data_IF_893596144694
#
_entry.id   IF_893596144694
#
_cell.length_a   1.000
_cell.length_b   1.000
_cell.length_c   1.000
_cell.angle_alpha   90.00
_cell.angle_beta   90.00
_cell.angle_gamma   90.00
#
_symmetry.space_group_name_H-M   'P 1'
#
loop_
_entity.id
_entity.type
_entity.pdbx_description
1 polymer ?
#
# COMPACT_ATOMS: atom_id res chain seq x y z
N UNK A 1 11.36 2.82 12.24
CA UNK A 1 10.25 3.42 11.59
C UNK A 1 9.99 2.27 10.68
N UNK A 2 8.60 1.67 10.75
CA UNK A 2 8.19 -0.10 9.93
C UNK A 2 7.30 0.91 9.02
N UNK A 3 8.21 0.79 7.76
CA UNK A 3 7.49 0.91 6.09
C UNK A 3 6.87 -0.02 6.19
N UNK A 4 5.25 -0.01 5.68
CA UNK A 4 4.66 -1.38 5.26
C UNK A 4 5.55 -1.35 3.58
N UNK A 5 6.01 -2.42 3.80
CA UNK A 5 6.41 -3.26 2.18
C UNK A 5 5.94 -4.04 2.02
N UNK A 6 5.06 -5.13 2.81
CA UNK A 6 3.79 -6.04 1.98
C UNK A 6 2.29 -5.58 2.80
N UNK A 7 1.36 -6.32 1.66
CA UNK A 7 -0.05 -6.32 1.61
C UNK A 7 -0.21 -7.41 1.35
N UNK A 8 -2.03 -7.55 1.45
CA UNK A 8 -2.56 -8.89 1.72
C UNK A 8 -3.70 -8.52 0.09
N UNK A 9 -3.34 -8.92 -0.57
CA UNK A 9 -4.04 -9.00 -2.05
C UNK A 9 -4.77 -10.93 -2.34
N UNK A 10 -6.07 -10.52 -2.58
CA UNK A 10 -6.39 -11.96 -2.62
C UNK A 10 -6.27 -12.72 -1.81
N UNK A 11 -6.17 -12.56 -0.80
CA UNK A 11 -5.35 -13.97 0.35
C UNK A 11 -4.13 -13.83 0.64
N UNK A 12 -3.19 -13.37 -0.54
CA UNK A 12 -2.08 -13.67 -0.73
C UNK A 12 -1.39 -12.70 -0.21
N UNK A 13 0.28 -12.80 0.34
CA UNK A 13 0.64 -11.59 0.80
C UNK A 13 1.93 -11.03 -0.01
N UNK A 14 2.03 -9.91 -1.08
CA UNK A 14 2.32 -9.37 -1.92
C UNK A 14 2.95 -8.11 -1.29
N UNK A 15 4.45 -8.16 -1.38
CA UNK A 15 5.35 -6.97 -1.57
C UNK A 15 4.79 -5.84 -2.31
N UNK A 16 5.23 -4.36 -1.73
CA UNK A 16 4.98 -3.75 -2.38
C UNK A 16 5.04 -3.01 -3.72
N UNK A 17 6.24 -3.50 -4.17
CA UNK A 17 6.83 -3.56 -5.75
C UNK A 17 5.97 -4.13 -6.51
N UNK A 18 5.41 -5.66 -6.29
CA UNK A 18 4.83 -6.77 -6.76
C UNK A 18 3.36 -5.93 -6.71
N UNK A 19 2.78 -4.96 -5.73
CA UNK A 19 1.34 -4.27 -5.42
C UNK A 19 1.48 -3.11 -6.70
N UNK A 20 2.59 -2.41 -6.82
CA UNK A 20 2.51 -1.47 -7.99
C UNK A 20 2.68 -1.98 -9.04
N UNK A 21 3.64 -2.90 -9.58
CA UNK A 21 3.04 -3.60 -10.89
C UNK A 21 2.46 -4.07 -11.20
N UNK A 22 1.09 -5.17 -10.25
CA UNK A 22 -0.10 -5.04 -10.69
C UNK A 22 -1.05 -4.28 -10.80
N UNK A 23 -0.22 -3.06 -9.63
CA UNK A 23 -1.75 -1.56 -10.22
C UNK A 23 -1.32 -1.08 -11.72
N UNK A 24 -0.25 -1.21 -11.93
CA UNK A 24 0.55 -0.28 -13.39
C UNK A 24 0.51 -1.22 -14.27
N UNK A 25 0.33 -2.22 -14.08
CA UNK A 25 0.00 -3.67 -15.62
C UNK A 25 -1.58 -3.88 -15.61
N UNK A 26 -2.75 -3.43 -14.78
CA UNK A 26 -3.99 -3.50 -14.87
C UNK A 26 -4.47 -2.14 -15.45
N UNK A 27 -5.05 -2.11 -16.44
CA UNK A 27 -6.38 -0.92 -17.23
C UNK A 27 -6.67 -0.26 -15.95
N UNK A 28 -7.03 1.07 -16.39
CA UNK A 28 -7.72 2.05 -15.36
C UNK A 28 -9.07 1.83 -15.08
N UNK A 29 -9.82 0.66 -15.93
CA UNK A 29 -10.82 0.48 -15.43
C UNK A 29 -11.02 -0.77 -14.03
N UNK A 30 -9.63 -1.37 -14.36
CA UNK A 30 -9.85 -2.76 -13.19
C UNK A 30 -8.89 -2.09 -11.83
N UNK A 31 -7.80 -0.66 -12.33
CA UNK A 31 -7.18 -0.33 -10.85
C UNK A 31 -7.81 -0.16 -9.97
N UNK A 32 -9.26 0.30 -9.62
CA UNK A 32 -10.31 0.73 -8.89
C UNK A 32 -10.94 -1.06 -8.46
N UNK A 33 -10.60 -2.00 -9.13
CA UNK A 33 -11.47 -3.01 -8.33
C UNK A 33 -9.87 -3.53 -7.71
N UNK A 34 -8.91 -3.33 -7.76
CA UNK A 34 -7.50 -3.68 -7.28
C UNK A 34 -7.86 -3.33 -5.48
N UNK A 35 -8.30 -4.36 -4.73
CA UNK A 35 -8.61 -4.57 -3.15
C UNK A 35 -6.88 -5.03 -2.55
N UNK A 36 -6.13 -3.77 -1.78
CA UNK A 36 -5.19 -4.43 -1.16
C UNK A 36 -5.63 -3.84 0.41
N UNK A 37 -5.15 -5.19 0.81
CA UNK A 37 -5.67 -5.00 2.62
C UNK A 37 -4.47 -4.99 3.32
N UNK A 38 -4.33 -4.38 4.28
CA UNK A 38 -3.00 -4.19 5.45
C UNK A 38 -3.29 -5.89 6.64
N UNK A 39 -2.20 -6.57 6.09
CA UNK A 39 -1.70 -7.42 6.97
C UNK A 39 -1.73 -7.34 7.84
N UNK A 40 -2.07 -5.85 8.48
CA UNK A 40 -1.91 -5.71 10.57
C UNK A 40 -3.26 -5.77 10.83
N UNK A 41 -3.95 -4.96 10.13
CA UNK A 41 -5.59 -4.61 10.37
C UNK A 41 -6.42 -5.08 9.54
N UNK A 42 -6.11 -5.61 8.35
CA UNK A 42 -6.57 -6.09 7.14
C UNK A 42 -7.98 -4.88 6.71
N UNK A 43 -7.40 -3.72 7.05
CA UNK A 43 -8.08 -2.19 6.15
C UNK A 43 -7.77 -2.31 4.33
N UNK A 44 -8.17 -1.30 4.19
CA UNK A 44 -8.08 -0.88 2.14
C UNK A 44 -6.70 -0.27 2.42
N UNK A 45 -5.83 -0.77 1.69
CA UNK A 45 -4.43 -0.29 1.61
C UNK A 45 -3.89 0.32 0.32
N UNK A 46 -3.06 1.52 -0.21
CA UNK A 46 -3.00 1.90 -1.41
C UNK A 46 -1.58 2.13 -1.68
N UNK A 47 -0.94 1.38 -2.63
CA UNK A 47 0.74 1.40 -2.92
C UNK A 47 0.65 2.72 -3.44
N UNK A 48 1.81 3.64 -3.51
CA UNK A 48 2.61 4.51 -3.59
C UNK A 48 3.93 4.21 -4.26
N UNK A 49 4.06 4.55 -5.07
CA UNK A 49 5.65 4.77 -6.03
C UNK A 49 6.98 5.36 -5.02
N UNK A 50 8.08 4.47 -4.80
CA UNK A 50 9.00 4.88 -4.29
C UNK A 50 9.53 6.59 -5.19
N UNK A 51 9.08 7.45 -4.35
CA UNK A 51 10.01 8.80 -5.05
C UNK A 51 11.01 9.23 -4.39
N UNK A 52 11.42 10.16 -4.97
CA UNK A 52 13.12 10.64 -4.89
C UNK A 52 13.76 10.43 -3.74
N UNK A 53 13.01 10.76 -2.40
CA UNK A 53 13.32 10.42 -0.67
C UNK A 53 12.63 9.17 -0.01
N UNK A 54 11.70 8.75 -1.05
CA UNK A 54 10.92 8.01 0.04
C UNK A 54 11.25 6.42 -0.45
N UNK A 55 11.50 5.51 -0.08
CA UNK A 55 10.74 3.88 -0.59
C UNK A 55 9.35 3.83 -0.81
N UNK A 56 8.97 2.65 -1.68
CA UNK A 56 7.34 2.50 -2.18
C UNK A 56 6.93 2.05 -0.97
N UNK A 57 5.96 2.41 -0.49
CA UNK A 57 4.99 2.23 0.93
C UNK A 57 3.67 1.81 0.40
N UNK A 58 3.38 1.58 1.49
CA UNK A 58 1.57 1.69 1.50
C UNK A 58 0.76 2.39 2.19
N UNK A 59 0.05 2.94 1.91
CA UNK A 59 -0.86 4.03 2.85
C UNK A 59 -2.18 3.89 2.93
N UNK A 60 -2.74 3.58 4.32
CA UNK A 60 -4.12 3.54 4.63
C UNK A 60 -5.15 4.56 3.77
N UNK A 61 -6.10 3.98 3.01
CA UNK A 61 -7.97 5.11 2.31
C UNK A 61 -7.91 5.49 3.23
N UNK A 62 -8.62 5.02 4.71
CA UNK A 62 -9.16 5.41 5.75
C UNK A 62 -7.76 5.87 6.69
N UNK A 63 -8.69 7.03 7.46
CA UNK A 63 -8.02 7.13 8.88
C UNK A 63 -7.70 5.69 9.82
N UNK A 64 -6.52 5.17 9.83
CA UNK A 64 -6.85 4.05 11.16
C UNK A 64 -5.93 4.06 12.19
N UNK A 65 -6.28 4.86 12.87
CA UNK A 65 -5.18 5.57 14.00
C UNK A 65 -4.82 4.15 15.06
N UNK A 66 -5.45 3.15 14.45
CA UNK A 66 -4.83 1.60 15.50
C UNK A 66 -3.78 0.63 14.91
N UNK A 67 -3.65 1.21 13.23
CA UNK A 67 -2.11 0.52 12.80
C UNK A 67 -1.57 1.72 13.06
N UNK A 68 -0.23 0.89 13.54
CA UNK A 68 1.26 1.66 13.70
C UNK A 68 1.78 1.60 12.69
N UNK A 69 1.34 1.02 10.93
CA UNK A 69 1.99 1.31 9.97
C UNK A 69 1.22 2.73 9.37
N UNK A 70 1.73 3.95 10.33
CA UNK A 70 1.31 5.23 10.11
C UNK A 70 2.22 5.50 8.86
N UNK A 71 1.59 6.29 8.21
CA UNK A 71 2.30 6.94 6.48
C UNK A 71 3.77 7.39 6.77
N UNK A 72 4.56 7.23 6.32
CA UNK A 72 5.73 8.17 6.31
C UNK A 72 5.77 9.64 6.82
N UNK A 73 6.17 9.78 7.83
CA UNK A 73 5.86 11.55 7.97
C UNK A 73 6.55 12.15 6.77
N UNK A 74 5.40 13.20 5.91
CA UNK A 74 5.80 14.06 5.23
C UNK A 74 6.54 15.21 5.46
N UNK A 75 8.17 14.72 5.81
CA UNK A 75 8.90 15.86 5.88
C UNK A 75 8.19 16.82 4.80
N UNK A 76 7.55 18.02 5.29
CA UNK A 76 7.49 18.84 4.53
C UNK A 76 8.80 20.00 4.34
#
# INVERSE_FOLDING_TARGET
>A
MSIATQCKFFGHIITVEKALAIRDAAPPKERMSLIFECIKCGNLVRPYNAGDRCAAHFVHLSRNPQCQITDPPKNY
#
